data_IF_703195209291
#
_entry.id   IF_703195209291
#
_cell.length_a   1.000
_cell.length_b   1.000
_cell.length_c   1.000
_cell.angle_alpha   90.00
_cell.angle_beta   90.00
_cell.angle_gamma   90.00
#
_symmetry.space_group_name_H-M   'P 1'
#
loop_
_entity.id
_entity.type
_entity.pdbx_description
1 polymer ?
#
# COMPACT_ATOMS: atom_id res chain seq x y z
N UNK A 1 34.47 81.54 16.29
CA UNK A 1 35.35 81.02 14.19
C UNK A 1 33.73 79.66 14.06
N UNK A 2 32.59 80.42 13.60
CA UNK A 2 32.39 80.36 12.45
C UNK A 2 32.77 79.26 11.58
N UNK A 3 31.79 78.35 10.78
CA UNK A 3 31.53 77.87 9.87
C UNK A 3 30.43 77.03 9.55
N UNK A 4 29.43 77.73 9.04
CA UNK A 4 27.98 76.94 8.76
C UNK A 4 28.55 76.41 6.95
N UNK A 5 27.47 74.79 6.63
CA UNK A 5 26.86 75.04 5.45
C UNK A 5 26.63 73.51 5.39
N UNK A 6 25.26 73.23 4.98
CA UNK A 6 24.06 73.46 4.69
C UNK A 6 24.14 72.32 3.26
N UNK A 7 23.64 71.57 3.29
CA UNK A 7 23.12 70.37 2.00
C UNK A 7 21.39 69.82 2.15
N UNK A 8 20.68 70.81 1.01
CA UNK A 8 19.77 70.33 1.01
C UNK A 8 19.05 69.02 0.23
N UNK A 9 18.22 68.48 0.29
CA UNK A 9 17.36 67.35 -0.50
C UNK A 9 16.91 68.31 -1.85
N UNK A 10 17.21 67.42 -2.84
CA UNK A 10 16.86 67.49 -4.57
C UNK A 10 15.35 66.97 -4.66
N UNK A 11 14.99 67.63 -4.86
CA UNK A 11 13.52 67.54 -5.33
C UNK A 11 13.41 67.11 -6.98
N UNK A 12 12.57 65.71 -6.53
CA UNK A 12 12.32 64.99 -8.28
C UNK A 12 10.26 65.45 -8.34
N UNK A 13 10.20 65.87 -9.62
CA UNK A 13 8.90 66.22 -10.01
C UNK A 13 8.25 66.16 -10.98
N UNK A 14 7.50 65.22 -11.02
CA UNK A 14 6.24 64.98 -12.07
C UNK A 14 6.53 63.70 -13.41
N UNK A 15 5.43 63.43 -14.20
CA UNK A 15 3.65 63.38 -14.10
C UNK A 15 3.37 61.81 -13.85
N UNK A 16 1.80 61.95 -14.19
CA UNK A 16 1.04 61.23 -14.76
C UNK A 16 0.28 59.83 -14.67
N UNK A 17 -0.86 60.21 -13.96
CA UNK A 17 -1.91 59.55 -14.02
C UNK A 17 -2.50 59.72 -15.04
N UNK A 18 -2.93 58.30 -15.70
CA UNK A 18 -4.82 58.18 -16.25
C UNK A 18 -5.51 57.48 -15.22
N UNK A 19 -6.63 57.52 -14.67
CA UNK A 19 -7.68 56.88 -14.40
C UNK A 19 -8.69 56.24 -15.68
N UNK A 20 -8.38 54.89 -15.55
CA UNK A 20 -9.26 53.83 -16.12
C UNK A 20 -9.55 52.90 -15.08
N UNK A 21 -10.97 53.24 -14.45
CA UNK A 21 -11.53 52.30 -14.15
C UNK A 21 -12.62 51.60 -15.05
N UNK A 22 -11.49 50.10 -15.09
CA UNK A 22 -12.56 49.28 -15.48
C UNK A 22 -13.05 48.34 -14.49
N UNK A 23 -14.64 48.23 -14.91
CA UNK A 23 -15.90 47.49 -13.77
C UNK A 23 -15.61 46.41 -14.13
N UNK A 24 -15.74 45.29 -13.24
CA UNK A 24 -15.75 43.64 -13.65
C UNK A 24 -17.22 43.08 -13.76
N UNK A 25 -17.49 42.68 -15.25
CA UNK A 25 -18.67 42.37 -15.76
C UNK A 25 -19.55 41.42 -14.70
N UNK A 26 -20.52 41.52 -14.57
CA UNK A 26 -21.53 40.47 -13.41
C UNK A 26 -22.10 39.09 -14.56
N UNK A 27 -21.52 38.38 -13.71
CA UNK A 27 -21.85 37.05 -14.20
C UNK A 27 -23.36 36.91 -14.26
N UNK A 28 -23.89 37.07 -15.47
CA UNK A 28 -24.65 36.60 -15.97
C UNK A 28 -25.42 35.20 -15.66
N UNK A 29 -26.27 34.86 -14.84
CA UNK A 29 -27.20 33.71 -14.32
C UNK A 29 -27.74 33.54 -15.42
N UNK A 30 -27.82 32.50 -16.21
CA UNK A 30 -28.57 31.59 -16.81
C UNK A 30 -29.54 30.85 -15.81
N UNK A 31 -30.87 31.59 -16.13
CA UNK A 31 -31.56 30.04 -15.36
C UNK A 31 -32.21 29.13 -16.71
N UNK A 32 -32.23 27.75 -16.31
CA UNK A 32 -32.70 26.87 -17.57
C UNK A 32 -33.99 26.78 -16.62
N UNK A 33 -35.24 27.09 -17.77
CA UNK A 33 -36.49 26.88 -16.82
C UNK A 33 -36.88 25.63 -17.62
N UNK A 34 -36.77 24.18 -17.00
CA UNK A 34 -37.37 23.17 -17.30
C UNK A 34 -38.97 23.17 -16.83
N UNK A 35 -39.84 23.64 -18.04
CA UNK A 35 -41.28 23.08 -17.67
C UNK A 35 -41.61 21.76 -18.36
N UNK A 36 -42.15 20.41 -17.92
CA UNK A 36 -42.65 19.60 -18.03
C UNK A 36 -43.79 20.22 -19.32
N UNK A 37 -43.83 19.45 -20.21
CA UNK A 37 -44.62 19.08 -20.86
C UNK A 37 -45.73 17.96 -20.80
N UNK A 38 -46.35 17.78 -20.63
CA UNK A 38 -47.53 17.20 -20.45
C UNK A 38 -48.43 16.66 -21.50
N UNK A 39 -48.19 15.68 -22.08
CA UNK A 39 -48.81 14.88 -23.07
C UNK A 39 -49.70 14.00 -22.90
N UNK A 40 -50.95 14.11 -23.17
CA UNK A 40 -52.04 12.76 -22.85
C UNK A 40 -52.07 11.56 -23.56
N UNK A 41 -52.66 10.28 -23.14
CA UNK A 41 -52.58 9.32 -24.27
C UNK A 41 -53.28 9.47 -24.72
N UNK A 42 -53.48 8.51 -26.19
CA UNK A 42 -54.54 8.05 -27.22
C UNK A 42 -55.42 6.64 -26.55
N UNK A 43 -55.89 6.72 -27.36
CA UNK A 43 -57.59 6.33 -26.27
C UNK A 43 -57.68 4.30 -26.36
N UNK A 44 -58.38 3.54 -25.24
CA UNK A 44 -59.09 2.24 -25.11
C UNK A 44 -59.99 2.00 -26.29
N UNK A 45 -59.67 0.99 -26.90
CA UNK A 45 -60.17 0.16 -27.57
C UNK A 45 -60.18 -1.48 -27.45
N UNK A 46 -61.84 -1.66 -26.53
CA UNK A 46 -62.19 -2.80 -26.00
C UNK A 46 -62.02 -4.20 -27.19
N UNK A 47 -61.58 -5.42 -27.38
CA UNK A 47 -62.32 -6.35 -27.01
C UNK A 47 -61.91 -7.96 -26.99
N UNK A 48 -62.42 -8.65 -26.86
CA UNK A 48 -63.10 -10.23 -26.99
C UNK A 48 -61.60 -11.04 -26.09
N UNK A 49 -62.02 -11.64 -24.90
CA UNK A 49 -61.36 -12.98 -24.90
C UNK A 49 -61.69 -14.15 -25.71
N UNK A 50 -61.34 -14.89 -25.62
CA UNK A 50 -61.65 -16.21 -24.28
C UNK A 50 -60.83 -17.05 -23.55
N UNK A 51 -60.64 -17.06 -22.70
CA UNK A 51 -60.66 -18.95 -21.74
C UNK A 51 -59.50 -19.93 -21.34
N UNK A 52 -59.11 -19.76 -20.44
CA UNK A 52 -58.97 -21.11 -19.86
C UNK A 52 -57.21 -21.51 -20.47
N UNK A 53 -56.62 -22.10 -19.05
CA UNK A 53 -56.11 -22.51 -18.33
C UNK A 53 -55.00 -22.67 -17.20
N UNK A 54 -55.13 -22.69 -15.97
CA UNK A 54 -54.63 -23.26 -14.58
C UNK A 54 -53.11 -22.96 -14.95
N UNK A 55 -52.92 -22.15 -13.40
CA UNK A 55 -51.79 -22.32 -12.89
C UNK A 55 -50.35 -22.24 -12.44
N UNK A 56 -49.23 -21.56 -12.08
CA UNK A 56 -48.92 -21.76 -10.74
C UNK A 56 -48.66 -20.43 -10.27
N UNK A 57 -48.20 -20.40 -9.34
CA UNK A 57 -48.00 -19.14 -7.97
C UNK A 57 -46.75 -18.59 -8.38
N UNK A 58 -46.40 -17.53 -8.93
CA UNK A 58 -45.57 -16.34 -8.62
C UNK A 58 -45.67 -15.51 -7.17
N UNK A 59 -44.16 -16.10 -6.18
CA UNK A 59 -43.55 -14.77 -5.60
C UNK A 59 -42.63 -13.79 -6.19
N UNK A 60 -43.09 -12.70 -6.46
CA UNK A 60 -41.77 -11.76 -6.85
C UNK A 60 -41.52 -10.93 -5.66
N UNK A 61 -40.16 -10.88 -5.40
CA UNK A 61 -39.92 -9.69 -4.56
C UNK A 61 -38.31 -8.79 -5.56
N UNK A 62 -38.79 -8.12 -6.61
CA UNK A 62 -38.43 -6.94 -7.36
C UNK A 62 -37.91 -6.19 -6.17
N UNK A 63 -36.33 -6.17 -6.10
CA UNK A 63 -35.43 -4.90 -5.72
C UNK A 63 -34.78 -4.22 -7.03
N UNK A 64 -35.59 -3.35 -7.35
CA UNK A 64 -34.92 -2.46 -8.78
C UNK A 64 -33.38 -1.71 -8.24
N UNK A 65 -32.33 -1.78 -8.47
CA UNK A 65 -31.30 -1.05 -8.31
C UNK A 65 -31.15 -0.66 -9.38
N UNK A 66 -30.59 0.31 -10.24
CA UNK A 66 -30.14 0.62 -11.30
C UNK A 66 -28.62 0.78 -11.24
N UNK A 67 -27.97 0.06 -12.24
CA UNK A 67 -26.22 -0.24 -12.96
C UNK A 67 -26.21 0.52 -13.65
N UNK A 68 -25.46 1.18 -14.17
CA UNK A 68 -24.86 1.49 -15.45
C UNK A 68 -23.46 0.87 -15.50
N UNK A 69 -23.26 0.86 -16.74
CA UNK A 69 -22.27 -0.28 -17.57
C UNK A 69 -20.79 0.66 -17.06
N UNK A 70 -20.29 -0.47 -16.26
CA UNK A 70 -18.71 -0.46 -16.03
C UNK A 70 -17.94 -0.96 -17.09
N UNK A 71 -17.20 -0.19 -18.15
CA UNK A 71 -16.13 -0.60 -19.02
C UNK A 71 -15.19 -1.97 -18.74
N UNK A 72 -15.53 -2.97 -18.60
CA UNK A 72 -14.40 -3.93 -18.25
C UNK A 72 -13.05 -4.09 -19.95
N UNK A 73 -11.98 -3.73 -18.86
CA UNK A 73 -10.87 -4.07 -19.64
C UNK A 73 -10.35 -5.57 -19.66
N UNK A 74 -10.06 -6.06 -20.56
CA UNK A 74 -9.74 -7.56 -20.90
C UNK A 74 -8.34 -8.01 -20.09
N UNK A 75 -8.57 -8.45 -18.88
CA UNK A 75 -7.36 -8.85 -18.42
C UNK A 75 -7.53 -10.37 -19.13
N UNK A 76 -6.49 -10.85 -19.95
CA UNK A 76 -5.89 -12.04 -20.51
C UNK A 76 -4.66 -12.64 -19.35
N UNK A 77 -5.55 -13.59 -18.65
CA UNK A 77 -5.03 -14.51 -17.81
C UNK A 77 -4.12 -15.52 -19.01
N UNK A 78 -3.14 -16.05 -17.86
CA UNK A 78 -2.16 -16.77 -19.11
C UNK A 78 -3.30 -18.13 -19.08
N UNK A 79 -3.88 -18.72 -20.17
CA UNK A 79 -4.28 -19.98 -20.13
C UNK A 79 -3.24 -21.07 -19.99
N UNK A 80 -2.80 -21.13 -19.34
CA UNK A 80 -2.17 -22.95 -19.44
C UNK A 80 -2.58 -24.16 -19.45
N UNK A 81 -2.62 -24.60 -20.71
CA UNK A 81 -3.78 -26.08 -21.40
C UNK A 81 -3.23 -26.75 -20.48
N UNK A 82 -3.82 -27.70 -20.05
CA UNK A 82 -3.26 -28.77 -19.35
C UNK A 82 -4.08 -30.04 -19.73
N UNK A 83 -3.68 -30.80 -20.77
CA UNK A 83 -4.11 -31.89 -21.09
C UNK A 83 -4.27 -33.39 -20.73
N UNK A 84 -5.53 -33.65 -20.50
CA UNK A 84 -6.33 -34.43 -19.28
C UNK A 84 -6.11 -35.91 -19.92
N UNK A 85 -5.13 -36.84 -19.50
CA UNK A 85 -4.93 -38.00 -19.76
C UNK A 85 -6.22 -39.41 -18.95
N UNK A 86 -7.25 -39.37 -19.35
CA UNK A 86 -8.86 -40.20 -18.79
C UNK A 86 -7.95 -41.49 -17.42
N UNK A 87 -8.03 -41.34 -16.54
CA UNK A 87 -8.30 -42.67 -15.54
C UNK A 87 -9.45 -42.60 -14.47
N UNK A 88 -9.68 -43.81 -14.32
CA UNK A 88 -11.29 -43.97 -14.24
C UNK A 88 -11.06 -44.60 -12.53
N UNK A 89 -10.93 -43.83 -11.63
CA UNK A 89 -11.36 -44.29 -10.03
C UNK A 89 -12.39 -43.83 -9.12
N UNK A 90 -12.74 -44.49 -8.49
CA UNK A 90 -14.01 -44.77 -7.85
C UNK A 90 -13.97 -44.57 -6.45
N UNK A 91 -14.56 -43.95 -5.73
CA UNK A 91 -15.44 -42.92 -5.00
C UNK A 91 -14.52 -43.84 -3.39
N UNK A 92 -14.65 -42.05 -2.38
CA UNK A 92 -14.99 -42.30 -1.61
C UNK A 92 -14.23 -41.76 -0.03
N UNK A 93 -14.53 -40.80 0.81
CA UNK A 93 -14.83 -40.48 2.15
C UNK A 93 -14.94 -38.98 2.62
N UNK A 94 -15.52 -38.54 3.43
CA UNK A 94 -15.84 -37.00 3.79
C UNK A 94 -14.82 -36.87 5.08
N UNK A 95 -14.07 -36.23 4.65
CA UNK A 95 -12.81 -35.46 6.68
C UNK A 95 -13.08 -34.03 6.59
N UNK A 96 -14.07 -33.85 6.11
CA UNK A 96 -13.97 -32.29 6.41
C UNK A 96 -14.37 -31.74 8.35
N UNK A 97 -14.54 -32.77 9.10
CA UNK A 97 -14.62 -32.34 10.20
C UNK A 97 -13.29 -31.73 10.90
N UNK A 98 -12.37 -31.77 10.72
CA UNK A 98 -10.91 -31.74 11.89
C UNK A 98 -10.78 -30.29 11.74
N UNK A 99 -11.13 -29.25 11.72
CA UNK A 99 -10.49 -27.79 11.25
C UNK A 99 -11.17 -26.99 12.61
N UNK A 100 -11.81 -27.59 13.62
CA UNK A 100 -12.24 -26.64 14.48
C UNK A 100 -12.03 -26.27 15.97
N UNK A 101 -11.08 -26.40 16.70
CA UNK A 101 -10.08 -26.81 17.34
C UNK A 101 -8.51 -25.88 17.73
N UNK A 102 -8.86 -24.73 17.45
CA UNK A 102 -7.77 -23.87 18.05
C UNK A 102 -8.47 -23.33 18.91
N UNK A 103 -8.22 -23.61 20.48
CA UNK A 103 -8.37 -23.12 22.28
C UNK A 103 -7.44 -21.65 22.26
N UNK A 104 -7.75 -20.94 22.86
CA UNK A 104 -7.01 -19.47 23.14
C UNK A 104 -6.28 -20.05 24.21
N UNK A 105 -4.94 -19.90 24.07
CA UNK A 105 -4.44 -20.10 25.14
C UNK A 105 -3.72 -18.94 25.73
N UNK A 106 -3.95 -18.65 27.24
CA UNK A 106 -3.70 -17.52 28.12
C UNK A 106 -2.17 -17.18 28.71
N UNK A 107 -1.32 -16.80 28.54
CA UNK A 107 -0.43 -16.19 29.59
C UNK A 107 0.74 -16.86 29.84
N UNK A 108 1.66 -16.41 29.50
CA UNK A 108 3.06 -17.31 30.03
C UNK A 108 3.99 -15.99 30.13
N UNK A 109 4.54 -14.96 30.61
CA UNK A 109 5.53 -14.03 30.13
C UNK A 109 6.79 -14.47 30.77
N UNK A 110 7.97 -15.15 29.93
CA UNK A 110 9.11 -15.38 30.62
C UNK A 110 10.00 -14.71 29.15
N UNK A 111 10.90 -13.41 29.82
CA UNK A 111 11.65 -12.72 29.21
C UNK A 111 13.08 -13.46 29.28
N UNK A 112 13.42 -14.49 28.28
CA UNK A 112 14.56 -14.72 28.34
C UNK A 112 15.34 -13.82 27.18
N UNK A 113 16.35 -13.16 26.55
CA UNK A 113 17.14 -13.44 25.49
C UNK A 113 17.74 -13.90 24.77
N UNK A 114 16.61 -14.60 23.40
CA UNK A 114 17.01 -15.57 22.53
C UNK A 114 17.43 -14.68 21.24
N UNK A 115 18.59 -15.25 21.13
CA UNK A 115 19.27 -15.74 19.53
C UNK A 115 17.87 -16.24 18.74
N UNK A 116 17.40 -15.48 17.98
CA UNK A 116 15.80 -15.60 16.84
C UNK A 116 15.55 -16.79 17.06
N UNK A 117 14.74 -17.34 18.12
CA UNK A 117 14.23 -18.57 17.37
C UNK A 117 13.00 -17.92 16.66
N UNK A 118 12.62 -18.64 15.32
CA UNK A 118 11.53 -18.14 14.42
C UNK A 118 10.66 -18.48 15.14
N UNK A 119 9.65 -16.96 14.87
CA UNK A 119 8.69 -16.34 15.16
C UNK A 119 7.47 -17.43 15.75
N UNK A 120 7.38 -17.94 16.74
CA UNK A 120 6.06 -18.73 17.20
C UNK A 120 5.20 -19.13 15.98
N UNK A 121 4.74 -18.15 15.59
CA UNK A 121 3.44 -17.43 14.46
C UNK A 121 3.52 -17.98 13.69
N UNK A 122 4.87 -18.54 12.69
CA UNK A 122 5.28 -18.57 11.68
C UNK A 122 5.01 -20.32 11.87
N UNK A 123 5.48 -20.97 12.70
CA UNK A 123 4.98 -22.40 12.97
C UNK A 123 3.96 -23.28 12.54
N UNK A 124 3.12 -22.25 13.68
CA UNK A 124 1.49 -22.29 13.32
C UNK A 124 0.91 -22.04 12.40
N UNK A 125 1.18 -21.25 11.76
CA UNK A 125 0.75 -20.91 9.57
C UNK A 125 1.28 -22.12 8.80
N UNK A 126 2.37 -22.56 9.06
CA UNK A 126 3.12 -23.88 8.79
C UNK A 126 2.73 -25.21 8.60
N UNK A 127 2.28 -25.19 9.67
CA UNK A 127 1.64 -26.00 9.73
C UNK A 127 0.11 -26.57 9.81
N UNK A 128 -0.64 -24.96 9.77
CA UNK A 128 -2.06 -25.03 9.08
C UNK A 128 -1.72 -25.22 7.85
N UNK A 129 -1.05 -24.89 6.91
CA UNK A 129 -1.07 -24.65 5.46
C UNK A 129 -0.57 -25.73 5.16
N UNK A 130 0.33 -26.84 5.82
CA UNK A 130 0.56 -28.52 5.78
C UNK A 130 -0.37 -29.22 5.63
N UNK A 131 -1.46 -28.64 6.51
CA UNK A 131 -2.93 -29.75 6.55
C UNK A 131 -3.69 -29.45 5.42
N UNK A 132 -3.89 -28.34 5.11
CA UNK A 132 -4.26 -27.64 4.28
C UNK A 132 -4.31 -27.94 3.21
N UNK A 133 -2.75 -28.58 2.70
CA UNK A 133 -2.15 -29.20 1.45
C UNK A 133 -2.56 -30.36 1.23
N UNK A 134 -2.06 -31.17 2.22
CA UNK A 134 -2.69 -32.58 2.28
C UNK A 134 -4.16 -33.17 2.22
N UNK A 135 -5.30 -31.73 2.76
CA UNK A 135 -6.30 -31.89 2.20
C UNK A 135 -6.53 -31.63 1.18
N UNK A 136 -5.56 -30.80 -0.18
CA UNK A 136 -5.82 -30.51 -1.66
C UNK A 136 -5.42 -31.94 -2.28
N UNK A 137 -4.36 -32.50 -1.33
CA UNK A 137 -3.86 -33.54 -2.34
C UNK A 137 -4.62 -35.11 -2.10
N UNK A 138 -5.35 -34.84 -0.84
CA UNK A 138 -6.50 -36.37 -0.31
C UNK A 138 -6.89 -36.13 -2.05
N UNK A 139 -7.28 -35.12 -2.66
CA UNK A 139 -8.82 -35.78 -3.66
C UNK A 139 -7.92 -35.66 -5.20
N UNK A 140 -7.09 -36.52 -5.22
CA UNK A 140 -6.12 -36.70 -6.38
C UNK A 140 -6.94 -37.22 -7.72
N UNK A 141 -7.14 -36.79 -9.01
CA UNK A 141 -5.73 -35.91 -9.26
C UNK A 141 -6.75 -34.45 -9.08
N UNK A 142 -5.60 -33.71 -8.60
CA UNK A 142 -6.46 -32.21 -8.31
C UNK A 142 -6.87 -31.56 -9.35
N UNK A 143 -8.23 -30.90 -8.56
CA UNK A 143 -9.40 -30.46 -9.27
C UNK A 143 -9.53 -29.04 -8.27
N UNK A 144 -9.01 -27.62 -8.76
CA UNK A 144 -9.22 -26.53 -8.29
C UNK A 144 -10.79 -26.27 -8.03
N UNK A 145 -11.87 -26.79 -9.19
CA UNK A 145 -12.70 -26.35 -8.96
C UNK A 145 -13.38 -26.76 -8.06
N UNK A 146 -13.23 -27.87 -7.29
CA UNK A 146 -13.37 -28.23 -5.68
C UNK A 146 -13.03 -27.89 -4.37
N UNK A 147 -12.29 -26.88 -4.65
CA UNK A 147 -11.94 -26.04 -3.70
C UNK A 147 -12.87 -24.88 -3.51
N UNK A 148 -13.39 -24.62 -2.11
CA UNK A 148 -14.62 -23.64 -1.72
C UNK A 148 -13.88 -22.29 -1.53
N UNK A 149 -14.94 -21.44 -1.62
CA UNK A 149 -14.28 -19.84 -1.60
C UNK A 149 -14.32 -19.73 0.05
N UNK A 150 -14.70 -20.17 0.63
CA UNK A 150 -14.76 -20.99 2.48
C UNK A 150 -13.30 -21.45 3.04
N UNK A 151 -13.18 -21.93 2.33
CA UNK A 151 -11.54 -23.08 2.48
C UNK A 151 -10.52 -21.85 2.46
N UNK A 152 -10.45 -21.40 1.15
CA UNK A 152 -9.47 -20.40 0.72
C UNK A 152 -9.22 -19.32 1.64
N UNK A 153 -10.80 -18.40 2.39
CA UNK A 153 -10.45 -17.43 2.72
C UNK A 153 -9.72 -17.72 4.30
N UNK A 154 -10.51 -18.91 4.66
CA UNK A 154 -9.59 -19.06 6.20
C UNK A 154 -8.36 -19.71 6.02
N UNK A 155 -7.19 -20.24 5.13
CA UNK A 155 -6.60 -20.67 4.46
C UNK A 155 -5.75 -19.14 4.03
N UNK A 156 -5.94 -18.31 3.93
CA UNK A 156 -5.73 -16.95 2.76
C UNK A 156 -4.84 -16.58 4.36
N UNK A 157 -5.34 -16.06 5.10
CA UNK A 157 -4.56 -15.34 6.57
C UNK A 157 -2.97 -15.64 6.96
N UNK A 158 -3.20 -17.05 6.73
CA UNK A 158 -1.68 -18.12 6.76
C UNK A 158 -0.97 -17.63 5.77
N UNK A 159 -1.89 -17.96 4.69
CA UNK A 159 -1.11 -17.35 3.73
C UNK A 159 0.14 -16.27 3.29
N UNK A 160 -0.95 -15.14 3.85
CA UNK A 160 -0.16 -14.26 3.93
C UNK A 160 0.42 -13.32 4.92
N UNK A 161 1.32 -14.90 6.27
CA UNK A 161 1.43 -14.18 7.06
C UNK A 161 3.61 -14.36 6.39
N UNK A 162 4.26 -13.30 6.66
CA UNK A 162 5.87 -12.80 6.81
C UNK A 162 5.84 -12.81 5.17
N UNK A 163 4.84 -12.24 4.31
CA UNK A 163 4.79 -12.16 3.09
C UNK A 163 5.04 -13.18 2.23
N UNK A 164 3.88 -14.27 2.90
CA UNK A 164 4.13 -15.74 1.80
C UNK A 164 5.18 -16.64 2.44
N UNK A 165 6.38 -15.98 2.82
CA UNK A 165 7.04 -17.21 3.61
C UNK A 165 6.39 -18.68 4.36
N UNK A 166 5.33 -18.41 5.54
CA UNK A 166 4.80 -19.59 5.76
C UNK A 166 4.21 -20.29 4.70
N UNK A 167 3.65 -20.25 3.79
CA UNK A 167 2.77 -20.47 2.05
C UNK A 167 4.44 -21.43 1.56
N UNK A 168 5.17 -20.72 1.27
CA UNK A 168 6.65 -21.28 0.76
C UNK A 168 7.15 -22.40 1.24
N UNK A 169 7.22 -22.26 2.61
CA UNK A 169 8.17 -23.47 3.59
C UNK A 169 7.18 -24.51 3.65
N UNK A 170 5.59 -24.26 3.87
CA UNK A 170 4.77 -25.68 3.44
C UNK A 170 4.78 -25.97 2.45
N UNK A 171 5.41 -25.48 1.50
CA UNK A 171 4.84 -25.91 0.16
C UNK A 171 6.65 -26.59 -0.35
N UNK A 172 7.61 -25.90 0.03
CA UNK A 172 8.60 -27.07 -0.40
C UNK A 172 8.87 -28.09 0.85
N UNK A 173 8.61 -28.11 2.40
CA UNK A 173 8.35 -29.44 2.89
C UNK A 173 7.63 -30.36 2.41
N UNK A 174 5.93 -30.22 1.78
CA UNK A 174 5.51 -31.17 1.04
C UNK A 174 5.89 -31.54 -0.15
N UNK A 175 6.51 -30.79 -0.63
CA UNK A 175 7.39 -31.49 -2.18
C UNK A 175 8.81 -32.32 -1.97
N UNK A 176 9.38 -31.56 -0.89
CA UNK A 176 10.43 -32.68 -0.46
C UNK A 176 9.57 -34.37 0.47
N UNK A 177 8.35 -34.24 0.80
CA UNK A 177 8.01 -35.46 1.11
C UNK A 177 7.54 -36.55 -0.09
N UNK A 178 6.88 -35.54 -1.01
CA UNK A 178 6.16 -36.24 -2.23
C UNK A 178 7.67 -36.83 -3.22
N UNK A 179 8.61 -36.48 -3.17
CA UNK A 179 10.03 -36.75 -3.71
C UNK A 179 10.21 -38.29 -3.16
N UNK A 180 10.09 -37.96 -1.84
CA UNK A 180 10.50 -39.04 -0.81
C UNK A 180 9.31 -40.84 -0.79
N UNK A 181 8.12 -40.20 -1.55
CA UNK A 181 7.34 -40.84 -1.55
C UNK A 181 7.12 -41.98 -2.91
N UNK A 182 7.84 -40.80 -4.27
CA UNK A 182 7.11 -40.78 -5.42
C UNK A 182 9.09 -41.59 -5.60
N UNK A 183 10.07 -41.64 -5.12
CA UNK A 183 11.49 -42.35 -5.41
C UNK A 183 11.11 -43.79 -4.45
N UNK A 184 10.18 -44.05 -3.06
CA UNK A 184 10.00 -45.63 -3.02
C UNK A 184 8.92 -46.19 -3.81
N UNK A 185 8.52 -45.72 -4.78
CA UNK A 185 7.29 -46.10 -5.32
C UNK A 185 8.15 -46.69 -7.04
N UNK A 186 9.09 -46.12 -7.07
CA UNK A 186 9.93 -46.61 -8.31
C UNK A 186 9.69 -45.39 -9.30
N UNK A 187 8.49 -44.48 -9.26
CA UNK A 187 8.39 -43.68 -9.99
C UNK A 187 9.68 -43.28 -11.04
N UNK A 188 8.69 -42.50 -12.66
CA UNK A 188 9.73 -42.32 -13.68
C UNK A 188 10.87 -41.06 -13.12
N UNK A 189 11.84 -41.25 -12.74
CA UNK A 189 12.60 -40.14 -12.35
C UNK A 189 12.79 -39.26 -13.52
N UNK A 190 12.99 -39.27 -14.69
CA UNK A 190 12.45 -38.61 -15.71
C UNK A 190 11.01 -37.56 -16.22
N UNK A 191 9.77 -38.59 -15.61
CA UNK A 191 8.80 -37.43 -15.69
C UNK A 191 8.54 -36.94 -14.27
N UNK A 192 9.02 -37.04 -13.45
CA UNK A 192 8.63 -36.60 -11.76
C UNK A 192 7.59 -37.10 -11.52
N UNK A 193 8.02 -37.78 -10.08
CA UNK A 193 6.98 -39.07 -9.71
C UNK A 193 5.51 -38.29 -9.40
N UNK A 194 4.22 -38.96 -9.59
CA UNK A 194 2.98 -38.66 -9.46
C UNK A 194 2.36 -37.85 -8.90
N UNK A 195 3.16 -38.08 -7.41
CA UNK A 195 2.70 -37.24 -6.38
C UNK A 195 3.34 -35.24 -6.63
N UNK A 196 4.75 -36.02 -6.75
CA UNK A 196 5.28 -34.27 -7.26
C UNK A 196 4.46 -33.57 -7.88
N UNK A 197 4.12 -34.32 -9.15
CA UNK A 197 3.36 -33.23 -10.22
C UNK A 197 2.10 -32.77 -9.58
N UNK A 198 1.50 -33.60 -8.97
CA UNK A 198 0.40 -33.02 -8.31
C UNK A 198 0.41 -32.00 -6.41
N UNK A 199 1.71 -32.01 -6.56
CA UNK A 199 2.11 -31.00 -5.56
C UNK A 199 2.61 -29.80 -6.21
N UNK A 200 3.22 -29.60 -7.35
CA UNK A 200 3.01 -28.76 -7.74
C UNK A 200 2.17 -28.11 -8.67
N UNK A 201 0.83 -28.71 -9.00
CA UNK A 201 -0.06 -28.17 -9.30
C UNK A 201 -0.49 -27.55 -8.12
N UNK A 202 -0.81 -27.89 -6.69
CA UNK A 202 -1.02 -26.90 -5.95
C UNK A 202 -0.65 -26.13 -5.58
N UNK A 203 0.55 -25.83 -5.53
CA UNK A 203 1.43 -24.97 -5.31
C UNK A 203 1.06 -24.26 -5.95
N UNK A 204 1.12 -23.96 -7.26
CA UNK A 204 0.98 -23.07 -8.47
C UNK A 204 -0.30 -22.64 -7.95
N UNK A 205 -1.98 -23.23 -8.18
CA UNK A 205 -2.99 -22.93 -7.54
C UNK A 205 -3.00 -21.61 -6.19
N UNK A 206 -2.20 -22.12 -5.25
CA UNK A 206 -1.93 -21.60 -3.91
C UNK A 206 -1.19 -19.91 -4.04
N UNK A 207 0.02 -20.35 -4.84
CA UNK A 207 0.40 -19.34 -5.07
C UNK A 207 -0.24 -18.33 -5.89
N UNK A 208 -1.26 -18.88 -6.95
CA UNK A 208 -1.92 -17.77 -8.07
C UNK A 208 -3.03 -17.01 -6.79
N UNK A 209 -3.75 -17.58 -6.02
CA UNK A 209 -4.74 -17.61 -5.09
C UNK A 209 -3.92 -15.91 -4.20
N UNK A 210 -2.64 -16.73 -3.45
CA UNK A 210 -2.19 -15.40 -2.99
C UNK A 210 -1.65 -14.08 -3.09
N UNK A 211 -1.49 -14.47 -4.66
CA UNK A 211 -1.11 -13.23 -5.57
C UNK A 211 -2.55 -12.40 -5.79
N UNK A 212 -3.71 -12.97 -5.80
CA UNK A 212 -4.63 -12.29 -6.29
C UNK A 212 -5.31 -11.72 -4.97
N UNK A 213 -5.09 -12.27 -3.46
CA UNK A 213 -6.00 -11.89 -2.33
C UNK A 213 -4.70 -10.66 -1.75
N UNK A 214 -3.72 -10.90 -1.94
CA UNK A 214 -2.65 -9.53 -1.75
C UNK A 214 -3.08 -8.61 -2.68
N UNK A 215 -3.39 -8.36 -3.97
CA UNK A 215 -3.94 -7.91 -5.18
C UNK A 215 -5.31 -6.89 -4.14
N UNK A 216 -6.10 -7.64 -3.87
CA UNK A 216 -7.56 -7.76 -3.42
C UNK A 216 -7.45 -6.68 -2.12
N UNK A 217 -6.76 -6.87 -1.18
CA UNK A 217 -6.39 -6.33 0.16
C UNK A 217 -5.57 -4.93 -0.44
N UNK A 218 -4.59 -5.13 -1.43
CA UNK A 218 -3.87 -3.86 -1.39
C UNK A 218 -5.04 -3.06 -2.03
N UNK A 219 -5.52 -3.06 -3.57
CA UNK A 219 -6.86 -2.35 -4.04
C UNK A 219 -7.81 -1.79 -2.51
N UNK A 220 -7.76 -2.28 -2.06
CA UNK A 220 -8.94 -1.90 -0.90
C UNK A 220 -7.97 -0.77 0.29
N UNK A 221 -6.90 -0.94 0.54
CA UNK A 221 -6.08 -0.28 1.54
C UNK A 221 -5.59 1.00 0.59
N UNK A 222 -5.28 0.90 -0.67
CA UNK A 222 -4.89 2.03 -1.63
C UNK A 222 -6.50 2.86 -1.94
N UNK A 223 -7.37 2.53 -2.12
CA UNK A 223 -8.76 2.64 -1.95
C UNK A 223 -8.74 3.62 -0.91
N UNK A 224 -8.75 3.28 0.42
CA UNK A 224 -8.70 3.86 1.73
C UNK A 224 -7.56 4.71 1.49
N UNK A 225 -6.53 4.81 1.50
CA UNK A 225 -5.64 6.25 1.46
C UNK A 225 -5.65 7.07 0.64
N UNK A 226 -6.49 6.81 -0.88
CA UNK A 226 -6.56 7.74 -1.90
C UNK A 226 -7.91 8.40 -0.75
N UNK A 227 -8.92 8.19 -0.31
CA UNK A 227 -9.95 8.26 -0.30
C UNK A 227 -9.70 9.58 1.00
N UNK A 228 -8.31 9.44 2.02
CA UNK A 228 -8.15 10.12 3.00
C UNK A 228 -7.34 11.47 2.63
N UNK A 229 -6.57 11.08 1.44
CA UNK A 229 -6.21 12.51 0.63
C UNK A 229 -7.06 13.32 0.06
N UNK A 230 -8.24 12.71 -0.61
CA UNK A 230 -8.81 13.59 -1.27
C UNK A 230 -9.81 14.24 -0.25
N UNK A 231 -10.35 13.58 1.10
CA UNK A 231 -11.08 14.13 2.08
C UNK A 231 -10.38 15.32 2.78
N UNK A 232 -8.86 14.95 3.02
CA UNK A 232 -8.29 15.31 4.10
C UNK A 232 -6.74 16.34 3.70
N UNK A 233 -6.71 15.50 2.49
CA UNK A 233 -5.47 15.89 1.93
C UNK A 233 -4.12 15.44 2.59
N UNK A 234 -2.65 15.67 2.55
CA UNK A 234 -1.66 15.42 3.10
C UNK A 234 -2.62 15.28 4.80
N UNK A 235 -2.65 15.62 6.16
CA UNK A 235 -3.66 15.48 6.99
C UNK A 235 -4.21 14.26 7.23
N UNK A 236 -4.62 14.07 6.26
CA UNK A 236 -5.78 12.94 5.91
C UNK A 236 -5.29 11.93 5.63
N UNK A 237 -4.29 11.55 4.86
CA UNK A 237 -3.08 10.90 4.69
C UNK A 237 -2.53 10.30 6.06
N UNK A 238 -1.71 11.45 6.88
CA UNK A 238 -0.51 10.79 7.59
C UNK A 238 -2.16 10.37 9.34
N UNK A 239 -3.11 10.87 9.41
CA UNK A 239 -3.85 10.06 10.06
C UNK A 239 -4.30 8.86 9.44
N UNK A 240 -4.92 8.83 8.41
CA UNK A 240 -5.04 7.16 7.79
C UNK A 240 -3.45 5.99 7.89
N UNK A 241 -2.42 6.49 7.72
CA UNK A 241 -1.40 5.68 8.08
C UNK A 241 -1.18 5.70 9.26
N UNK A 242 -1.26 6.83 9.90
CA UNK A 242 -0.88 6.45 11.34
C UNK A 242 -2.08 5.32 12.29
N UNK A 243 -3.34 5.04 12.04
CA UNK A 243 -4.15 4.05 11.92
C UNK A 243 -3.79 2.97 11.63
N UNK A 244 -3.52 2.55 10.23
CA UNK A 244 -3.46 1.46 9.58
C UNK A 244 -1.75 0.87 10.48
N UNK A 245 -0.77 1.43 10.69
CA UNK A 245 0.11 1.34 11.20
C UNK A 245 -0.19 0.92 12.51
N UNK A 246 -1.04 1.18 13.52
CA UNK A 246 -1.34 0.84 14.90
C UNK A 246 -1.99 -0.32 14.46
N UNK A 247 -2.82 -0.85 13.45
CA UNK A 247 -3.27 -1.93 13.23
C UNK A 247 -2.99 -2.61 12.46
N UNK A 248 -1.28 -2.39 12.77
CA UNK A 248 -0.38 -3.53 11.68
C UNK A 248 -0.87 -4.03 10.10
N UNK A 249 -1.52 -3.08 9.50
CA UNK A 249 -2.10 -2.86 8.07
C UNK A 249 -0.70 -2.63 7.15
N UNK A 250 -0.16 -2.14 7.79
CA UNK A 250 1.47 -1.27 7.26
C UNK A 250 2.36 -2.75 6.84
N UNK A 251 2.03 -3.21 6.02
CA UNK A 251 2.78 -4.40 5.23
C UNK A 251 3.59 -4.56 4.02
N UNK A 252 5.11 -5.22 3.89
CA UNK A 252 5.81 -5.19 2.74
C UNK A 252 4.89 -5.25 1.43
N UNK A 253 3.95 -6.41 1.36
CA UNK A 253 2.62 -6.44 0.91
C UNK A 253 2.25 -5.41 0.12
N UNK A 254 1.81 -4.31 0.66
CA UNK A 254 0.99 -2.93 0.67
C UNK A 254 2.32 -1.89 -0.06
N UNK A 255 3.11 -2.31 0.52
CA UNK A 255 4.57 -1.23 -0.28
C UNK A 255 4.60 -1.91 -1.51
N UNK A 256 4.87 -3.21 -1.53
CA UNK A 256 5.25 -3.57 -3.32
C UNK A 256 3.75 -3.70 -3.96
N UNK A 257 2.84 -3.62 -3.49
CA UNK A 257 1.51 -3.56 -4.21
C UNK A 257 1.32 -1.68 -5.10
N UNK A 258 1.38 -0.91 -4.04
CA UNK A 258 1.84 0.43 -4.72
C UNK A 258 2.95 0.68 -5.60
N UNK A 259 3.85 -0.56 -5.13
CA UNK A 259 4.63 0.08 -6.26
C UNK A 259 5.24 -0.27 -7.43
N UNK A 260 4.55 -1.47 -7.24
CA UNK A 260 3.44 -2.10 -9.05
C UNK A 260 2.94 -0.90 -9.49
N UNK A 261 1.38 -0.36 -8.80
CA UNK A 261 0.72 0.37 -9.48
C UNK A 261 1.62 1.85 -10.12
N UNK A 262 2.34 2.30 -9.20
CA UNK A 262 3.58 3.13 -9.51
C UNK A 262 4.55 2.66 -11.12
N UNK A 263 4.82 1.89 -11.14
CA UNK A 263 5.45 1.62 -12.02
C UNK A 263 4.85 1.26 -13.59
N UNK A 264 3.30 0.94 -13.36
CA UNK A 264 2.33 0.30 -14.34
C UNK A 264 2.27 2.10 -14.68
N UNK A 265 1.91 3.13 -14.21
CA UNK A 265 1.20 4.23 -14.45
C UNK A 265 2.18 4.84 -15.13
N UNK A 266 3.65 4.91 -14.45
CA UNK A 266 4.87 5.81 -15.26
C UNK A 266 4.75 4.94 -16.69
N UNK A 267 4.54 3.63 -16.97
CA UNK A 267 4.89 2.78 -18.17
C UNK A 267 3.60 3.17 -18.88
N UNK A 268 2.55 3.72 -18.54
CA UNK A 268 1.18 3.86 -19.38
C UNK A 268 1.60 5.74 -19.56
N UNK A 269 2.10 6.26 -19.11
CA UNK A 269 2.38 7.76 -18.97
C UNK A 269 4.17 8.18 -20.05
N UNK A 270 4.50 6.99 -19.90
CA UNK A 270 5.92 7.01 -20.94
C UNK A 270 5.35 6.24 -22.21
N UNK A 271 4.39 5.57 -22.07
CA UNK A 271 3.75 5.04 -23.96
C UNK A 271 3.08 5.57 -24.53
N UNK A 272 2.97 7.31 -24.53
CA UNK A 272 2.34 8.16 -25.04
C UNK A 272 1.24 7.37 -25.02
N UNK A 273 0.36 7.09 -24.82
CA UNK A 273 -0.98 6.68 -24.15
C UNK A 273 -1.34 8.03 -23.67
N UNK A 274 -2.80 9.05 -24.65
CA UNK A 274 -3.36 9.82 -24.26
C UNK A 274 -4.17 9.98 -22.21
N UNK A 275 -3.30 9.66 -22.24
CA UNK A 275 -3.36 9.86 -20.50
C UNK A 275 -3.34 11.21 -20.44
N UNK A 276 -4.54 12.10 -20.30
CA UNK A 276 -4.79 13.41 -20.10
C UNK A 276 -4.33 13.89 -19.00
N UNK A 277 -4.08 15.08 -18.95
CA UNK A 277 -3.80 15.87 -17.52
C UNK A 277 -3.83 15.27 -16.02
N UNK A 278 -4.84 14.21 -16.04
CA UNK A 278 -5.32 13.44 -14.76
C UNK A 278 -4.42 12.24 -14.71
N UNK A 279 -3.45 11.46 -15.72
CA UNK A 279 -2.55 10.53 -15.33
C UNK A 279 -1.85 11.01 -14.77
N UNK A 280 -1.17 12.09 -15.09
CA UNK A 280 0.64 12.59 -14.68
C UNK A 280 0.01 12.64 -13.34
N UNK A 281 -1.26 13.75 -12.59
CA UNK A 281 -1.63 13.68 -11.56
C UNK A 281 -1.26 12.61 -10.30
N UNK A 282 -2.38 11.66 -11.07
CA UNK A 282 -2.63 10.68 -10.75
C UNK A 282 -1.17 9.58 -10.20
N UNK A 283 -0.23 9.74 -11.10
CA UNK A 283 1.18 9.34 -11.14
C UNK A 283 1.80 9.63 -10.12
N UNK A 284 1.42 11.33 -9.72
CA UNK A 284 2.19 12.46 -8.91
C UNK A 284 1.76 11.41 -7.34
N UNK A 285 0.50 11.76 -7.28
CA UNK A 285 -0.30 10.84 -5.92
C UNK A 285 0.29 9.57 -5.49
N UNK A 286 0.27 8.75 -6.28
CA UNK A 286 0.64 7.55 -6.14
C UNK A 286 2.38 7.65 -6.17
N UNK A 287 3.06 8.12 -6.37
CA UNK A 287 4.59 8.42 -5.93
C UNK A 287 4.67 8.79 -4.51
N UNK A 288 3.81 9.98 -4.75
CA UNK A 288 4.08 10.23 -2.78
C UNK A 288 3.65 9.91 -1.81
N UNK A 289 2.33 8.70 -2.31
CA UNK A 289 1.56 7.75 -1.03
C UNK A 289 2.89 6.47 -0.96
N UNK A 290 3.05 6.03 -2.07
CA UNK A 290 4.52 5.45 -2.21
C UNK A 290 6.22 5.65 -1.08
N UNK A 291 6.35 6.77 -1.24
CA UNK A 291 7.01 7.42 -0.48
C UNK A 291 6.44 6.98 1.10
N UNK A 292 5.16 7.88 1.32
CA UNK A 292 4.94 7.59 2.73
C UNK A 292 5.04 6.57 3.56
N UNK A 293 3.79 5.39 2.75
CA UNK A 293 3.98 4.26 2.97
C UNK A 293 5.23 3.39 3.15
N UNK A 294 5.95 3.50 2.55
CA UNK A 294 7.76 2.93 2.54
C UNK A 294 8.50 3.73 3.82
N UNK A 295 8.28 4.94 4.09
CA UNK A 295 8.63 5.47 5.54
C UNK A 295 8.18 4.86 6.82
N UNK A 296 6.22 5.01 7.06
CA UNK A 296 5.34 4.59 7.85
C UNK A 296 6.25 2.85 7.59
N UNK A 297 5.82 2.70 6.94
CA UNK A 297 6.63 0.60 6.95
C UNK A 297 7.61 0.47 8.06
N UNK A 298 8.99 1.19 7.51
CA UNK A 298 10.31 1.09 7.65
C UNK A 298 10.02 1.32 9.26
N UNK A 299 9.20 2.34 9.83
CA UNK A 299 8.97 2.46 10.69
C UNK A 299 8.58 1.88 12.17
N UNK A 300 7.88 0.68 11.72
CA UNK A 300 6.94 -0.55 11.74
C UNK A 300 7.65 -1.78 12.37
N UNK A 301 8.75 -1.97 11.46
CA UNK A 301 9.06 -3.62 11.57
C UNK A 301 10.61 -3.20 12.05
N UNK A 302 10.80 -2.47 11.86
CA UNK A 302 12.53 -2.00 11.86
C UNK A 302 13.40 -2.14 13.21
N UNK A 303 15.10 -2.57 13.09
CA UNK A 303 15.19 -2.38 14.10
C UNK A 303 15.44 -1.42 14.84
N UNK A 304 15.95 -0.98 16.16
CA UNK A 304 15.74 0.08 17.09
C UNK A 304 16.35 1.15 15.85
N UNK A 305 18.09 0.99 15.31
CA UNK A 305 18.63 1.67 14.63
C UNK A 305 17.43 2.50 13.22
N UNK A 306 16.42 1.59 12.58
CA UNK A 306 15.88 2.07 11.94
C UNK A 306 14.98 2.88 11.81
N UNK A 307 14.27 2.77 13.07
CA UNK A 307 13.53 3.78 14.07
C UNK A 307 14.02 4.98 13.97
N UNK A 308 15.08 5.30 14.78
CA UNK A 308 16.01 6.09 14.62
C UNK A 308 16.11 6.89 13.39
N UNK A 309 16.46 6.15 12.57
CA UNK A 309 16.64 6.91 11.28
C UNK A 309 15.29 7.55 10.78
N UNK A 310 14.16 6.52 11.17
CA UNK A 310 12.56 7.89 10.92
C UNK A 310 12.59 8.86 11.94
N UNK A 311 13.04 9.03 13.31
CA UNK A 311 12.64 10.00 13.89
C UNK A 311 13.63 11.08 13.36
N UNK A 312 14.86 11.00 13.00
CA UNK A 312 16.29 11.57 12.71
C UNK A 312 15.51 12.37 11.51
N UNK A 313 14.71 11.86 10.21
CA UNK A 313 14.42 12.44 9.01
C UNK A 313 13.33 13.34 9.93
N UNK A 314 12.32 12.81 10.63
CA UNK A 314 11.30 13.25 11.17
C UNK A 314 11.73 14.64 11.70
N UNK A 315 12.97 14.82 12.45
CA UNK A 315 13.03 16.13 13.02
C UNK A 315 13.95 17.11 12.31
N UNK A 316 15.03 16.19 11.15
CA UNK A 316 15.09 17.51 9.76
C UNK A 316 14.08 18.03 9.13
N UNK A 317 13.51 17.40 8.82
CA UNK A 317 12.05 17.91 7.97
C UNK A 317 11.43 19.12 8.91
N UNK A 318 11.43 19.14 9.81
CA UNK A 318 10.95 20.02 10.77
C UNK A 318 11.62 21.03 11.15
N UNK A 319 13.32 20.53 10.91
CA UNK A 319 13.94 22.22 11.11
C UNK A 319 14.12 22.76 9.89
N UNK A 320 14.00 22.21 8.83
CA UNK A 320 13.95 23.08 7.89
C UNK A 320 12.76 23.81 7.54
N UNK A 321 11.47 23.35 8.01
CA UNK A 321 10.54 24.35 8.05
C UNK A 321 10.63 25.46 9.02
N UNK A 322 11.55 25.36 10.35
CA UNK A 322 11.91 26.12 11.00
C UNK A 322 12.79 27.10 10.97
N UNK A 323 12.28 28.48 9.95
CA UNK A 323 12.86 29.38 10.10
C UNK A 323 14.38 29.78 10.89
N UNK A 324 14.21 30.42 12.60
CA UNK A 324 14.43 30.87 13.66
C UNK A 324 15.51 29.60 13.75
N UNK A 325 16.88 30.41 13.61
CA UNK A 325 17.83 29.36 14.26
C UNK A 325 17.55 29.12 15.50
N UNK A 326 18.20 29.37 16.30
CA UNK A 326 17.11 29.65 18.13
C UNK A 326 16.23 28.48 18.29
N UNK A 327 15.38 28.53 17.48
CA UNK A 327 14.22 27.42 17.76
C UNK A 327 14.56 25.76 16.92
N UNK A 328 15.49 26.11 15.96
CA UNK A 328 16.32 25.05 15.76
C UNK A 328 17.19 24.44 16.79
N UNK A 329 17.85 25.01 17.27
CA UNK A 329 18.84 24.93 18.41
C UNK A 329 18.06 24.42 19.72
N UNK A 330 17.02 24.68 19.99
CA UNK A 330 16.67 24.28 20.74
C UNK A 330 15.71 22.88 20.87
N UNK A 331 15.10 22.72 19.53
CA UNK A 331 14.54 21.64 19.20
C UNK A 331 15.55 20.37 18.93
N UNK A 332 16.52 20.63 18.34
CA UNK A 332 17.97 19.43 18.01
C UNK A 332 18.06 19.23 19.96
N UNK A 333 18.16 20.08 20.66
CA UNK A 333 18.53 19.68 21.92
C UNK A 333 17.68 18.88 22.81
N UNK A 334 16.44 19.35 22.44
CA UNK A 334 15.45 18.69 23.03
C UNK A 334 15.30 17.36 22.54
N UNK A 335 15.24 17.01 21.35
CA UNK A 335 15.10 15.85 20.93
C UNK A 335 16.26 14.88 20.60
N UNK A 336 17.55 15.34 20.46
CA UNK A 336 18.58 14.33 20.38
C UNK A 336 19.16 14.34 21.96
N UNK A 337 19.50 15.40 22.56
CA UNK A 337 19.80 15.93 23.98
C UNK A 337 19.12 15.07 24.99
N UNK A 338 18.29 14.03 24.72
CA UNK A 338 17.73 12.75 25.67
C UNK A 338 18.67 11.40 25.28
N UNK A 339 19.08 11.30 24.74
CA UNK A 339 19.96 10.33 24.00
C UNK A 339 21.34 10.39 23.77
N UNK A 340 21.73 9.34 23.84
CA UNK A 340 23.06 8.57 23.62
C UNK A 340 23.71 9.43 22.59
N UNK A 341 25.14 10.10 22.75
CA UNK A 341 26.12 10.53 21.77
C UNK A 341 26.04 9.87 20.19
N UNK A 342 25.75 8.53 19.93
CA UNK A 342 25.45 7.86 19.22
C UNK A 342 24.26 8.67 18.10
N UNK A 343 23.10 8.78 18.77
CA UNK A 343 22.21 10.01 18.43
C UNK A 343 21.76 11.30 17.36
N UNK A 344 23.44 11.84 18.02
CA UNK A 344 24.18 13.25 17.27
C UNK A 344 24.45 12.74 16.47
N UNK A 345 25.62 11.58 16.39
CA UNK A 345 26.25 11.12 15.35
C UNK A 345 25.59 11.03 14.32
N UNK A 346 24.52 9.52 14.56
CA UNK A 346 23.58 9.30 13.21
C UNK A 346 22.37 10.02 12.74
N UNK A 347 22.03 11.27 13.34
CA UNK A 347 21.70 12.10 12.91
C UNK A 347 22.27 13.62 11.74
N UNK A 348 23.75 13.72 12.32
CA UNK A 348 24.76 14.36 11.79
C UNK A 348 25.15 13.50 10.70
N UNK A 349 25.04 12.31 10.20
CA UNK A 349 25.62 11.59 9.09
C UNK A 349 24.70 12.07 7.86
N UNK A 350 22.97 12.00 8.58
CA UNK A 350 22.18 12.45 7.68
C UNK A 350 22.03 13.51 6.95
N UNK A 351 22.20 14.50 7.66
CA UNK A 351 22.45 15.98 7.63
C UNK A 351 23.54 16.30 6.75
N UNK A 352 24.51 15.43 6.68
CA UNK A 352 25.69 15.39 5.74
C UNK A 352 25.68 14.98 4.27
N UNK A 353 24.92 13.68 4.51
CA UNK A 353 24.14 12.54 3.05
C UNK A 353 23.39 13.66 2.55
N UNK A 354 22.50 14.34 3.61
CA UNK A 354 21.36 14.98 2.50
C UNK A 354 22.46 16.28 2.01
N UNK A 355 23.31 17.18 2.56
CA UNK A 355 23.94 18.15 2.01
C UNK A 355 24.53 17.77 0.61
N UNK A 356 25.30 16.51 0.30
CA UNK A 356 25.87 15.80 -0.04
C UNK A 356 25.14 15.57 -1.65
N UNK A 357 23.91 15.02 -1.32
CA UNK A 357 22.94 14.67 -2.14
C UNK A 357 22.12 16.59 -2.82
N UNK A 358 21.89 17.41 -1.92
CA UNK A 358 21.95 18.35 -2.35
C UNK A 358 23.01 19.25 -3.45
N UNK A 359 24.14 18.63 -3.27
CA UNK A 359 24.95 19.30 -3.70
C UNK A 359 25.39 18.87 -4.92
N UNK A 360 25.11 17.74 -5.57
CA UNK A 360 25.16 16.78 -6.34
C UNK A 360 24.09 17.25 -7.43
N UNK A 361 22.99 18.27 -6.94
CA UNK A 361 21.94 17.41 -7.70
C UNK A 361 21.64 19.44 -7.92
N UNK A 362 22.54 20.45 -8.05
CA UNK A 362 22.36 21.90 -7.89
C UNK A 362 22.19 22.46 -9.05
N UNK A 363 21.72 21.64 -10.32
CA UNK A 363 21.59 21.85 -11.54
C UNK A 363 20.01 21.37 -12.26
N UNK A 364 19.75 20.79 -11.21
CA UNK A 364 18.34 20.14 -11.45
C UNK A 364 17.15 20.87 -10.48
N UNK A 365 16.07 21.31 -10.76
CA UNK A 365 15.08 21.78 -10.25
C UNK A 365 14.51 21.45 -8.94
N UNK A 366 15.14 20.76 -8.24
CA UNK A 366 15.30 20.56 -6.58
C UNK A 366 14.82 22.04 -6.25
N UNK A 367 14.63 22.91 -6.52
CA UNK A 367 14.59 24.29 -5.03
C UNK A 367 13.84 23.98 -4.17
N UNK A 368 13.56 22.83 -3.51
CA UNK A 368 12.86 22.54 -2.31
C UNK A 368 13.92 22.18 -0.84
N UNK A 369 15.13 22.52 -1.46
CA UNK A 369 15.91 22.27 -0.08
C UNK A 369 16.64 23.45 0.00
N UNK A 370 16.49 24.35 1.30
CA UNK A 370 17.84 24.98 1.24
C UNK A 370 19.20 24.66 1.77
N UNK A 371 20.00 24.69 1.45
CA UNK A 371 21.29 24.40 1.57
C UNK A 371 21.81 25.24 2.63
N UNK A 372 21.30 26.49 3.07
CA UNK A 372 22.26 27.25 3.98
C UNK A 372 21.33 26.87 5.11
N UNK A 373 20.30 26.40 5.40
CA UNK A 373 19.66 25.91 6.46
C UNK A 373 20.16 24.70 6.65
N UNK A 374 20.30 23.83 6.41
CA UNK A 374 21.42 22.31 5.95
C UNK A 374 22.72 22.51 6.74
N UNK A 375 23.41 23.60 6.08
CA UNK A 375 24.57 23.87 6.27
C UNK A 375 24.17 24.47 8.20
N UNK A 376 23.50 25.34 8.59
CA UNK A 376 23.23 25.86 9.59
C UNK A 376 22.73 24.75 10.46
N UNK A 377 22.11 23.57 10.38
CA UNK A 377 21.65 22.29 11.28
C UNK A 377 22.97 21.98 11.59
N UNK A 378 23.63 21.51 10.36
CA UNK A 378 24.41 20.67 10.59
C UNK A 378 25.80 21.51 12.06
N UNK A 379 25.85 22.67 11.81
CA UNK A 379 26.24 23.54 12.46
C UNK A 379 26.45 23.69 14.21
N UNK A 380 24.83 23.69 14.19
CA UNK A 380 24.21 23.70 15.49
C UNK A 380 24.08 21.80 15.97
N UNK A 381 24.17 21.06 15.14
CA UNK A 381 24.49 19.81 15.77
C UNK A 381 25.75 19.28 16.37
N UNK A 382 26.44 19.99 15.52
CA UNK A 382 28.16 19.81 15.78
C UNK A 382 28.64 20.42 17.06
N UNK A 383 28.14 21.64 17.37
CA UNK A 383 28.06 22.93 18.94
C UNK A 383 27.64 21.93 20.00
N UNK A 384 26.13 21.12 19.66
CA UNK A 384 25.18 20.67 20.58
C UNK A 384 26.27 18.96 21.00
N UNK A 385 26.87 18.54 19.79
CA UNK A 385 27.33 17.42 20.45
C UNK A 385 28.46 17.60 21.34
N UNK A 386 28.88 19.03 21.49
CA UNK A 386 30.55 19.12 22.05
C UNK A 386 29.75 19.52 23.49
N UNK A 387 28.54 19.80 23.97
CA UNK A 387 28.22 20.36 24.72
C UNK A 387 28.28 19.35 25.86
N UNK A 388 28.20 17.73 24.95
CA UNK A 388 27.89 16.49 26.19
C UNK A 388 28.65 16.20 26.95
N UNK A 389 28.45 16.09 28.45
CA UNK A 389 29.94 16.07 28.95
C UNK A 389 30.06 14.60 28.78
N UNK A 390 30.54 13.82 28.18
CA UNK A 390 31.34 12.55 28.02
C UNK A 390 32.33 12.04 27.01
N UNK A 391 32.55 13.36 25.69
CA UNK A 391 32.94 13.06 24.38
C UNK A 391 34.47 13.99 24.72
N UNK A 392 35.23 13.70 26.09
CA UNK A 392 37.14 13.49 25.98
C UNK A 392 37.49 12.11 24.97
N UNK A 393 37.64 12.68 23.67
CA UNK A 393 38.29 12.11 22.46
C UNK A 393 39.40 10.77 23.05
N UNK A 394 38.84 9.83 22.26
CA UNK A 394 39.68 8.46 22.01
C UNK A 394 40.13 8.76 20.67
#
# INVERSE_FOLDING_TARGET
MQSSDSSSPSDTVIPGVPSDTLSPPSPSVRYYSTTPSTQSPPPTTSSSSPSLESGRVTTEYSTSSTSGPLNSSPYTSPTVDWDEGNVQGSAGSSVLSGFDRASPLEGGMTNSDSEGTPSTLDEEAVLALEGYISILLSQLPFNPSLVTGESLERASKFMMVNNGEALETAIHKTELEAVGIDGVNGDDVEEGGGRYREVQKVAGFLRGYREAEVSRVGREKVRRLLGSVVEGGAEGLDRELERMRREGEMDDDLVRFIGRNVREQEMLVAGGGSGGEGSGKLLEVLKMLNERVKVEAKSTGGTEEEEEGVKNLKLLAELLKTEERGRREIKIKKELGKGKLERYETFQLLVEDTLSYVGANRGSNMGLLDEGILEDVLGIVKEARKEIPGGKGG
#
